data_IF_107105206988
#
_entry.id   IF_107105206988
#
_cell.length_a   1.000
_cell.length_b   1.000
_cell.length_c   1.000
_cell.angle_alpha   90.00
_cell.angle_beta   90.00
_cell.angle_gamma   90.00
#
_symmetry.space_group_name_H-M   'P 1'
#
loop_
_entity.id
_entity.type
_entity.pdbx_description
1 polymer ?
#
# COMPACT_ATOMS: atom_id res chain seq x y z
N UNK A 1 26.59 2.30 -28.92
CA UNK A 1 25.35 2.46 -27.97
C UNK A 1 25.37 3.66 -26.96
N UNK A 2 25.56 5.10 -27.80
CA UNK A 2 25.88 6.46 -27.81
C UNK A 2 24.36 7.10 -27.23
N UNK A 3 23.15 6.18 -27.40
CA UNK A 3 21.38 6.91 -26.77
C UNK A 3 20.93 5.63 -26.04
N UNK A 4 21.93 4.73 -25.91
CA UNK A 4 21.56 3.78 -24.40
C UNK A 4 21.72 4.30 -22.89
N UNK A 5 21.02 3.56 -22.29
CA UNK A 5 20.95 4.55 -20.92
C UNK A 5 21.68 3.04 -19.81
N UNK A 6 22.94 3.25 -19.40
CA UNK A 6 23.22 1.87 -18.26
C UNK A 6 22.27 2.36 -16.94
N UNK A 7 21.39 1.57 -16.60
CA UNK A 7 20.41 1.81 -15.56
C UNK A 7 20.97 0.77 -14.53
N UNK A 8 20.69 1.04 -13.36
CA UNK A 8 21.88 0.95 -11.99
C UNK A 8 20.21 0.88 -11.28
N UNK A 9 19.78 -0.11 -10.43
CA UNK A 9 19.02 -0.02 -9.60
C UNK A 9 19.04 -0.59 -8.13
N UNK A 10 18.21 -0.58 -7.36
CA UNK A 10 18.27 -1.32 -5.72
C UNK A 10 17.17 -2.21 -6.01
N UNK A 11 17.46 -3.00 -4.86
CA UNK A 11 16.26 -4.47 -4.26
C UNK A 11 16.67 -4.13 -2.63
N UNK A 12 15.36 -4.66 -2.25
CA UNK A 12 15.45 -4.24 -0.74
C UNK A 12 16.04 -3.57 0.02
N UNK A 13 15.39 -2.21 -0.05
CA UNK A 13 15.96 -1.20 0.98
C UNK A 13 14.72 -1.41 2.25
N UNK A 14 14.39 -1.99 1.88
CA UNK A 14 13.18 -1.97 3.27
C UNK A 14 14.38 -3.27 4.25
N UNK A 15 14.42 -4.32 3.93
CA UNK A 15 15.03 -5.33 4.38
C UNK A 15 16.58 -4.15 4.72
N UNK A 16 16.96 -3.55 3.95
CA UNK A 16 18.62 -2.56 4.33
C UNK A 16 18.09 -2.22 6.72
N UNK A 17 17.21 -1.54 6.14
CA UNK A 17 16.45 -1.16 7.22
C UNK A 17 16.68 -1.55 8.20
N UNK A 18 15.89 -3.12 8.11
CA UNK A 18 15.65 -3.88 9.45
C UNK A 18 17.40 -4.80 9.92
N UNK A 19 17.82 -4.85 8.50
CA UNK A 19 19.45 -5.38 9.07
C UNK A 19 20.62 -4.45 9.40
N UNK A 20 20.39 -2.85 9.22
CA UNK A 20 21.32 -2.17 9.60
C UNK A 20 21.33 -1.73 10.92
N UNK A 21 22.52 -2.08 11.55
CA UNK A 21 22.48 -2.12 13.36
C UNK A 21 21.99 -0.77 13.98
N UNK A 22 21.46 0.12 13.02
CA UNK A 22 21.17 1.55 13.55
C UNK A 22 20.46 1.96 13.21
N UNK A 23 19.42 1.31 12.77
CA UNK A 23 18.09 1.49 12.26
C UNK A 23 16.97 0.09 13.03
N UNK A 24 17.11 -1.02 12.75
CA UNK A 24 16.56 -2.44 12.86
C UNK A 24 15.02 -1.84 12.82
N UNK A 25 14.63 -0.79 11.81
CA UNK A 25 13.11 -0.87 11.40
C UNK A 25 13.22 -0.68 10.19
N UNK A 26 11.59 -1.37 9.86
CA UNK A 26 11.57 -1.25 8.37
C UNK A 26 11.22 -0.17 7.82
N UNK A 27 10.56 0.17 6.29
CA UNK A 27 10.66 1.38 5.30
C UNK A 27 9.45 2.15 6.35
N UNK A 28 8.30 1.82 7.08
CA UNK A 28 6.99 2.60 7.65
C UNK A 28 8.24 3.55 8.18
N UNK A 29 8.79 2.90 9.13
CA UNK A 29 9.58 4.28 9.97
C UNK A 29 10.11 5.67 9.10
N UNK A 30 9.72 6.97 10.01
CA UNK A 30 10.41 8.30 9.19
C UNK A 30 12.07 8.02 9.16
N UNK A 31 13.01 7.03 10.31
CA UNK A 31 14.41 7.26 9.91
C UNK A 31 15.09 6.44 8.81
N UNK A 32 14.18 5.41 8.73
CA UNK A 32 14.44 4.29 7.39
C UNK A 32 14.21 4.85 6.00
N UNK A 33 12.84 5.48 6.17
CA UNK A 33 12.57 6.66 5.09
C UNK A 33 13.50 7.58 4.55
N UNK A 34 14.33 7.98 6.01
CA UNK A 34 15.35 9.53 5.52
C UNK A 34 16.75 8.55 4.89
N UNK A 35 17.19 7.59 5.66
CA UNK A 35 18.00 6.83 5.26
C UNK A 35 17.64 6.24 3.55
N UNK A 36 16.85 5.95 3.25
CA UNK A 36 16.52 5.66 1.92
C UNK A 36 16.46 6.92 1.00
N UNK A 37 15.80 8.08 1.35
CA UNK A 37 16.18 8.87 0.72
C UNK A 37 18.23 9.58 0.68
N UNK A 38 18.74 9.20 0.99
CA UNK A 38 19.78 9.69 1.34
C UNK A 38 21.05 8.85 0.42
N UNK A 39 20.49 7.39 0.43
CA UNK A 39 21.54 6.50 -0.28
C UNK A 39 20.64 6.59 -1.35
N UNK A 40 19.13 7.06 -2.20
CA UNK A 40 18.66 7.10 -3.82
C UNK A 40 19.27 8.89 -3.95
N UNK A 41 19.64 9.86 -3.31
CA UNK A 41 20.23 11.18 -3.58
C UNK A 41 22.01 11.00 -4.00
N UNK A 42 22.42 9.78 -2.83
CA UNK A 42 23.62 9.70 -3.20
C UNK A 42 23.53 8.75 -4.74
N UNK A 43 23.46 7.83 -5.14
CA UNK A 43 23.05 7.28 -6.05
C UNK A 43 23.01 7.80 -7.27
N UNK A 44 21.84 9.28 -7.47
CA UNK A 44 21.77 9.67 -8.36
C UNK A 44 22.89 10.80 -8.26
N UNK A 45 23.51 11.60 -7.53
CA UNK A 45 24.78 12.13 -7.90
C UNK A 45 26.06 11.76 -8.17
N UNK A 46 25.94 10.19 -8.01
CA UNK A 46 26.82 9.26 -8.57
C UNK A 46 26.70 8.99 -10.48
N UNK A 47 25.63 8.78 -9.99
CA UNK A 47 25.11 8.51 -11.61
C UNK A 47 25.49 10.08 -12.59
N UNK A 48 24.95 11.06 -11.82
CA UNK A 48 25.52 12.71 -12.64
C UNK A 48 27.48 12.38 -12.69
N UNK A 49 27.79 12.47 -11.82
CA UNK A 49 29.65 12.10 -12.15
C UNK A 49 29.69 11.26 -13.11
N UNK A 50 29.41 9.89 -13.44
CA UNK A 50 29.61 8.85 -14.16
C UNK A 50 29.32 9.09 -15.84
N UNK A 51 28.37 10.27 -15.75
CA UNK A 51 27.74 10.92 -17.48
C UNK A 51 29.13 11.46 -17.27
N UNK A 52 29.34 12.43 -16.54
CA UNK A 52 30.39 13.86 -16.62
C UNK A 52 32.02 13.29 -17.49
N UNK A 53 32.09 11.90 -16.35
CA UNK A 53 33.49 10.91 -16.33
C UNK A 53 33.87 10.49 -17.74
N UNK A 54 32.41 9.43 -18.49
CA UNK A 54 32.58 8.75 -19.40
C UNK A 54 31.92 8.69 -20.48
N UNK A 55 30.75 9.97 -20.31
CA UNK A 55 30.02 10.85 -21.81
C UNK A 55 29.07 9.73 -21.96
N UNK A 56 28.32 8.42 -20.99
CA UNK A 56 27.65 7.90 -21.34
C UNK A 56 26.22 8.10 -20.68
N UNK A 57 25.17 7.94 -20.98
CA UNK A 57 23.78 7.91 -20.16
C UNK A 57 23.26 7.00 -18.97
N UNK A 58 23.36 7.40 -17.81
CA UNK A 58 22.74 6.69 -16.82
C UNK A 58 21.70 7.07 -16.46
N UNK A 59 20.63 6.15 -15.78
CA UNK A 59 20.12 6.12 -15.11
C UNK A 59 19.24 5.31 -13.96
N UNK A 60 18.61 5.78 -12.72
CA UNK A 60 18.43 4.91 -11.57
C UNK A 60 16.85 4.51 -11.61
N UNK A 61 16.55 3.46 -11.78
CA UNK A 61 15.42 2.59 -11.60
C UNK A 61 14.95 1.95 -10.51
N UNK A 62 13.44 1.96 -10.26
CA UNK A 62 13.21 1.44 -8.93
C UNK A 62 12.94 -0.26 -9.87
N UNK A 63 14.04 -0.62 -9.68
CA UNK A 63 14.16 -2.08 -10.23
C UNK A 63 12.84 -2.80 -10.02
N UNK A 64 12.01 -3.25 -11.06
CA UNK A 64 11.22 -4.57 -11.09
C UNK A 64 11.96 -5.85 -10.97
N UNK A 65 12.48 -6.65 -9.59
CA UNK A 65 13.05 -7.45 -9.26
C UNK A 65 12.09 -8.75 -9.11
N UNK A 66 11.89 -9.25 -9.96
CA UNK A 66 11.27 -10.65 -10.32
C UNK A 66 11.89 -11.80 -9.79
N UNK A 67 12.99 -12.36 -10.46
CA UNK A 67 13.48 -13.44 -9.95
C UNK A 67 15.14 -12.93 -8.72
N UNK A 68 15.49 -11.90 -9.20
CA UNK A 68 16.68 -11.37 -8.66
C UNK A 68 16.32 -11.08 -6.98
N UNK A 69 15.00 -10.89 -6.75
CA UNK A 69 14.49 -10.37 -5.43
C UNK A 69 14.12 -12.21 -4.33
N UNK A 70 13.79 -13.04 -5.23
CA UNK A 70 13.98 -14.14 -4.53
C UNK A 70 14.94 -14.63 -4.12
N UNK A 71 16.03 -14.75 -5.46
CA UNK A 71 17.37 -15.23 -5.27
C UNK A 71 18.77 -15.09 -4.60
N UNK A 72 18.47 -13.71 -4.40
CA UNK A 72 19.17 -12.72 -3.43
C UNK A 72 18.93 -13.32 -1.95
N UNK A 73 17.57 -13.48 -1.61
CA UNK A 73 17.33 -13.55 -0.62
C UNK A 73 17.61 -14.75 -0.30
N UNK A 74 17.64 -15.74 -0.60
CA UNK A 74 17.72 -17.26 -0.80
C UNK A 74 18.91 -17.67 -0.68
N UNK A 75 20.21 -16.81 -1.36
CA UNK A 75 21.24 -16.94 -0.97
C UNK A 75 21.80 -16.35 0.21
N UNK A 76 21.67 -15.45 0.51
CA UNK A 76 22.02 -14.51 1.48
C UNK A 76 21.58 -15.43 3.07
N UNK A 77 20.35 -15.81 3.16
CA UNK A 77 19.91 -16.80 4.14
C UNK A 77 21.17 -17.98 3.89
N UNK A 78 21.45 -18.38 2.92
CA UNK A 78 22.22 -19.65 3.29
C UNK A 78 24.00 -19.26 4.30
N UNK A 79 24.41 -17.92 3.38
CA UNK A 79 25.92 -17.66 4.23
C UNK A 79 25.12 -16.75 4.82
N UNK A 80 24.47 -16.04 5.29
CA UNK A 80 24.09 -15.14 6.20
C UNK A 80 22.35 -15.58 7.82
N UNK A 81 22.56 -16.89 7.94
CA UNK A 81 21.23 -17.34 8.48
C UNK A 81 20.44 -16.11 9.29
N UNK A 82 21.07 -15.34 10.48
CA UNK A 82 20.61 -14.03 10.52
C UNK A 82 19.61 -13.00 9.71
N UNK A 83 20.21 -13.13 8.40
CA UNK A 83 19.58 -12.23 7.94
C UNK A 83 18.46 -11.82 7.38
N UNK A 84 17.66 -10.63 7.81
CA UNK A 84 16.23 -10.44 7.82
C UNK A 84 15.43 -10.40 6.44
N UNK A 85 14.51 -11.42 6.14
CA UNK A 85 13.96 -10.82 4.68
C UNK A 85 12.30 -10.70 4.84
N UNK A 86 12.19 -10.40 3.46
CA UNK A 86 10.30 -9.91 3.81
C UNK A 86 9.59 -10.78 4.69
N UNK A 87 9.71 -12.23 4.39
CA UNK A 87 9.45 -13.32 4.87
C UNK A 87 9.84 -14.31 5.85
N UNK A 88 10.10 -14.43 6.93
CA UNK A 88 11.03 -15.31 7.80
C UNK A 88 10.37 -16.31 7.95
N UNK A 89 9.16 -16.54 7.58
CA UNK A 89 8.26 -17.79 8.13
C UNK A 89 7.58 -18.87 6.89
N UNK A 90 8.74 -18.18 5.86
CA UNK A 90 8.10 -19.22 4.69
C UNK A 90 9.27 -18.88 3.39
N UNK A 91 8.89 -18.67 2.16
CA UNK A 91 9.82 -18.48 1.62
C UNK A 91 10.32 -16.85 1.31
N UNK A 92 11.61 -16.93 1.58
CA UNK A 92 12.30 -15.56 1.32
C UNK A 92 12.42 -14.70 0.07
N UNK A 93 12.39 -13.53 0.49
CA UNK A 93 11.96 -12.83 -0.86
C UNK A 93 12.90 -10.88 -0.34
N UNK A 94 13.00 -10.10 -1.19
CA UNK A 94 13.47 -8.95 -0.60
C UNK A 94 12.15 -8.00 -1.34
N UNK A 95 11.86 -6.98 -0.52
CA UNK A 95 11.16 -6.08 -0.98
C UNK A 95 11.89 -5.60 -2.65
N UNK A 96 10.71 -5.37 -3.72
CA UNK A 96 11.32 -4.54 -4.66
C UNK A 96 12.03 -3.05 -4.46
N UNK A 97 13.00 -3.10 -4.85
CA UNK A 97 13.55 -1.22 -5.08
C UNK A 97 13.45 -0.64 -3.33
N UNK A 98 12.63 0.47 -3.12
CA UNK A 98 11.89 1.09 -2.28
C UNK A 98 10.98 1.25 -1.32
N UNK A 99 10.23 0.06 -2.56
CA UNK A 99 8.60 0.06 -2.00
C UNK A 99 8.35 -0.38 -0.75
N UNK A 100 7.34 -0.11 0.11
CA UNK A 100 6.72 -0.62 1.43
C UNK A 100 6.63 -1.96 1.05
N UNK A 101 6.49 -2.79 2.59
CA UNK A 101 6.47 -4.28 2.29
C UNK A 101 5.20 -4.33 1.76
N UNK A 102 4.65 -5.45 1.19
CA UNK A 102 3.14 -5.38 0.91
C UNK A 102 2.30 -5.92 1.61
N UNK A 103 2.47 -6.49 2.80
CA UNK A 103 1.89 -6.47 3.96
C UNK A 103 1.64 -4.96 4.79
N UNK A 104 2.16 -4.38 4.53
CA UNK A 104 1.98 -3.03 5.62
C UNK A 104 0.56 -2.64 5.72
N UNK A 105 0.27 -1.97 4.91
CA UNK A 105 -1.19 -1.31 5.05
C UNK A 105 -2.36 -1.71 3.64
N UNK A 106 -3.21 -1.35 4.27
CA UNK A 106 -4.88 -1.61 3.20
C UNK A 106 -5.16 -0.56 2.77
N UNK A 107 -4.95 0.89 3.22
CA UNK A 107 -4.97 1.68 2.92
C UNK A 107 -3.68 2.38 1.55
N UNK A 108 -4.57 2.92 0.90
CA UNK A 108 -4.07 3.08 -0.30
C UNK A 108 -3.27 4.17 0.21
N UNK A 109 -3.96 5.35 0.45
CA UNK A 109 -3.60 6.64 1.08
C UNK A 109 -2.56 6.76 1.95
N UNK A 110 -2.02 5.60 2.89
CA UNK A 110 -1.43 5.63 3.97
C UNK A 110 0.03 5.09 3.54
N UNK A 111 0.23 4.14 2.26
CA UNK A 111 1.25 3.40 1.43
C UNK A 111 1.64 4.88 0.37
N UNK A 112 0.86 5.50 0.20
CA UNK A 112 1.35 6.72 -1.05
C UNK A 112 2.08 7.97 0.22
N UNK A 113 1.49 7.92 0.94
CA UNK A 113 2.21 9.45 2.02
C UNK A 113 3.61 8.93 2.37
N UNK A 114 4.12 7.59 2.18
CA UNK A 114 5.18 7.22 2.63
C UNK A 114 5.70 7.11 1.13
N UNK A 115 5.39 6.90 0.35
CA UNK A 115 6.00 6.02 -1.10
C UNK A 115 6.25 7.38 -2.19
N UNK A 116 5.46 8.73 -1.89
CA UNK A 116 5.54 9.81 -3.14
C UNK A 116 6.85 10.52 -2.89
N UNK A 117 8.06 10.36 -1.75
CA UNK A 117 8.76 11.13 -1.84
C UNK A 117 9.93 10.30 -2.53
N UNK A 118 9.59 8.93 -2.37
CA UNK A 118 10.72 7.96 -2.49
C UNK A 118 10.81 7.34 -4.02
N UNK A 119 9.65 7.87 -4.39
CA UNK A 119 9.38 7.33 -5.70
C UNK A 119 9.94 8.36 -7.26
N UNK A 120 9.79 9.59 -6.18
CA UNK A 120 9.97 10.68 -7.39
C UNK A 120 11.88 10.93 -7.18
N UNK A 121 12.23 10.20 -6.30
CA UNK A 121 13.72 10.37 -6.41
C UNK A 121 14.63 9.40 -7.73
N UNK A 122 13.84 8.66 -8.24
CA UNK A 122 14.04 7.96 -9.71
C UNK A 122 14.49 8.57 -10.60
N UNK A 123 14.98 8.43 -11.47
CA UNK A 123 15.35 9.04 -12.81
C UNK A 123 14.78 8.64 -13.70
N UNK A 124 14.18 6.74 -14.06
CA UNK A 124 13.53 6.05 -14.71
C UNK A 124 12.78 5.00 -13.65
N UNK A 125 11.90 3.87 -14.73
CA UNK A 125 11.21 2.87 -14.42
C UNK A 125 10.76 2.94 -12.69
N UNK A 126 10.15 3.76 -12.24
CA UNK A 126 9.32 3.82 -11.05
C UNK A 126 8.06 3.47 -11.16
N UNK A 127 7.40 2.61 -10.54
CA UNK A 127 5.77 2.58 -10.37
C UNK A 127 5.35 2.24 -8.74
N UNK A 128 4.07 2.83 -8.29
CA UNK A 128 3.37 2.58 -7.42
C UNK A 128 2.37 1.42 -8.01
N UNK A 129 2.07 0.16 -7.30
CA UNK A 129 0.94 -0.82 -7.59
C UNK A 129 -0.14 -0.49 -6.59
N UNK A 130 -1.13 -0.37 -7.03
CA UNK A 130 -2.03 -0.59 -6.28
C UNK A 130 -2.82 -1.93 -6.39
N UNK A 131 -2.63 -3.03 -5.54
CA UNK A 131 -3.09 -4.16 -5.40
C UNK A 131 -4.46 -3.94 -4.84
N UNK A 132 -5.71 -4.65 -5.74
CA UNK A 132 -6.95 -4.32 -5.32
C UNK A 132 -7.64 -5.82 -5.54
N UNK A 133 -8.25 -6.41 -4.34
CA UNK A 133 -8.85 -7.78 -4.54
C UNK A 133 -9.57 -7.98 -5.66
N UNK A 134 -10.04 -7.32 -6.07
CA UNK A 134 -11.30 -7.19 -6.65
C UNK A 134 -11.76 -5.85 -7.76
N UNK A 135 -12.20 -5.63 -9.00
CA UNK A 135 -12.23 -4.41 -9.71
C UNK A 135 -12.87 -3.60 -8.57
N UNK A 136 -12.71 -2.31 -9.07
CA UNK A 136 -13.63 -1.02 -8.53
C UNK A 136 -15.44 -1.61 -9.18
N UNK A 137 -16.25 -0.76 -8.17
CA UNK A 137 -17.54 -1.07 -8.54
C UNK A 137 -17.66 -0.28 -10.15
N UNK A 138 -17.47 0.70 -10.27
CA UNK A 138 -17.90 1.36 -11.10
C UNK A 138 -16.53 2.51 -11.62
N UNK A 139 -16.53 2.89 -12.79
CA UNK A 139 -15.71 3.72 -13.60
C UNK A 139 -15.90 4.88 -13.05
N UNK A 140 -16.71 5.64 -12.12
CA UNK A 140 -17.02 7.04 -11.57
C UNK A 140 -15.92 6.71 -10.60
N UNK A 141 -15.75 5.39 -9.40
CA UNK A 141 -15.27 5.13 -8.56
C UNK A 141 -13.56 5.36 -8.94
N UNK A 142 -13.44 3.99 -9.91
CA UNK A 142 -11.97 4.50 -10.66
C UNK A 142 -11.37 5.68 -11.02
N UNK A 143 -12.22 6.58 -11.30
CA UNK A 143 -11.63 7.86 -12.44
C UNK A 143 -11.72 9.18 -10.74
N UNK A 144 -12.97 8.90 -9.67
CA UNK A 144 -12.42 9.68 -8.55
C UNK A 144 -11.00 9.13 -7.85
N UNK A 145 -10.59 8.01 -8.10
CA UNK A 145 -9.72 7.43 -6.72
C UNK A 145 -8.01 7.91 -7.60
N UNK A 146 -7.99 7.93 -9.21
CA UNK A 146 -7.29 8.46 -10.55
C UNK A 146 -7.00 9.65 -9.82
N UNK A 147 -8.41 10.86 -10.08
CA UNK A 147 -8.12 11.83 -9.91
C UNK A 147 -7.57 12.58 -8.32
N UNK A 148 -7.80 11.91 -7.45
CA UNK A 148 -7.30 12.46 -5.91
C UNK A 148 -6.26 11.54 -6.27
N UNK A 149 -5.34 10.57 -7.01
CA UNK A 149 -3.60 10.39 -6.62
C UNK A 149 -3.43 11.60 -7.44
N UNK A 150 -3.68 11.77 -8.65
CA UNK A 150 -3.14 12.97 -9.40
C UNK A 150 -3.07 14.34 -8.91
N UNK A 151 -4.02 14.35 -8.01
CA UNK A 151 -4.26 16.16 -7.59
C UNK A 151 -3.20 16.27 -6.22
N UNK A 152 -2.98 15.10 -5.82
CA UNK A 152 -2.28 14.87 -3.97
C UNK A 152 -0.81 14.78 -4.26
N UNK A 153 -0.48 13.79 -5.14
CA UNK A 153 1.09 13.36 -4.90
C UNK A 153 1.83 13.58 -6.21
N UNK A 154 3.26 13.77 -6.02
CA UNK A 154 3.79 13.75 -7.11
C UNK A 154 4.31 12.22 -8.32
N UNK A 155 3.81 11.11 -7.36
CA UNK A 155 3.95 9.87 -8.23
C UNK A 155 4.30 10.21 -9.58
N UNK A 156 5.35 9.54 -10.73
CA UNK A 156 5.14 9.53 -11.85
C UNK A 156 4.26 8.53 -12.50
N UNK A 157 4.22 7.53 -11.84
CA UNK A 157 3.30 6.59 -12.59
C UNK A 157 2.60 5.73 -11.50
N UNK A 158 1.38 5.11 -11.38
CA UNK A 158 0.90 4.50 -10.62
C UNK A 158 0.19 3.17 -11.30
N UNK A 159 -0.47 2.18 -10.88
CA UNK A 159 -1.78 1.35 -11.34
C UNK A 159 -2.36 0.95 -10.43
N UNK A 160 -3.66 0.79 -11.09
CA UNK A 160 -4.89 0.07 -10.21
C UNK A 160 -4.52 -1.42 -11.13
N UNK A 161 -4.59 -2.24 -10.28
CA UNK A 161 -4.35 -4.04 -10.31
C UNK A 161 -4.98 -4.75 -9.52
N UNK A 162 -6.31 -5.11 -9.91
CA UNK A 162 -7.52 -5.71 -9.78
C UNK A 162 -6.66 -7.46 -9.66
N UNK A 163 -7.43 -8.49 -8.73
CA UNK A 163 -7.23 -9.74 -8.95
C UNK A 163 -8.27 -10.30 -9.96
N UNK A 164 -7.62 -11.02 -10.57
CA UNK A 164 -8.95 -12.06 -10.99
C UNK A 164 -8.66 -13.28 -11.63
N UNK A 165 -10.04 -14.36 -11.80
CA UNK A 165 -9.47 -15.10 -12.40
C UNK A 165 -10.07 -15.67 -13.28
N UNK A 166 -9.83 -16.67 -14.07
CA UNK A 166 -10.35 -17.55 -15.55
C UNK A 166 -10.55 -18.42 -15.47
N UNK A 167 -11.57 -19.23 -15.30
CA UNK A 167 -12.45 -20.51 -15.82
C UNK A 167 -12.42 -21.23 -16.97
N UNK A 168 -11.75 -21.86 -17.74
CA UNK A 168 -11.50 -22.12 -19.30
C UNK A 168 -12.64 -22.57 -20.04
N UNK A 169 -13.99 -23.14 -19.01
CA UNK A 169 -15.32 -23.26 -19.63
C UNK A 169 -16.18 -22.02 -19.59
N UNK A 170 -16.16 -21.23 -18.54
CA UNK A 170 -16.80 -20.20 -17.68
C UNK A 170 -16.33 -18.91 -17.78
N UNK A 171 -14.82 -18.59 -18.52
CA UNK A 171 -14.39 -17.50 -18.79
C UNK A 171 -14.40 -16.40 -17.36
N UNK A 172 -14.02 -15.35 -17.27
CA UNK A 172 -13.93 -14.55 -16.01
C UNK A 172 -14.60 -14.28 -14.62
N UNK A 173 -13.83 -14.50 -13.85
CA UNK A 173 -14.37 -14.43 -12.83
C UNK A 173 -13.71 -13.57 -11.67
N UNK A 174 -14.64 -12.46 -11.20
CA UNK A 174 -13.66 -11.39 -10.43
C UNK A 174 -12.91 -12.06 -8.78
N UNK A 175 -12.14 -10.91 -8.68
CA UNK A 175 -11.23 -11.87 -7.54
C UNK A 175 -10.88 -13.11 -7.11
N UNK A 176 -9.29 -13.48 -6.34
CA UNK A 176 -9.04 -14.54 -6.42
C UNK A 176 -10.51 -15.91 -5.69
N UNK A 177 -10.49 -16.66 -7.20
CA UNK A 177 -11.36 -17.82 -7.03
C UNK A 177 -10.48 -18.98 -7.67
N UNK A 178 -10.19 -20.21 -6.67
CA UNK A 178 -9.09 -21.29 -7.10
C UNK A 178 -10.47 -22.28 -8.04
N UNK A 179 -11.62 -22.63 -7.57
CA UNK A 179 -12.28 -23.36 -8.20
C UNK A 179 -13.71 -22.41 -8.86
N UNK A 180 -14.23 -23.26 -9.90
CA UNK A 180 -14.89 -22.24 -10.84
C UNK A 180 -16.00 -22.22 -9.80
N UNK A 181 -17.13 -21.68 -9.38
CA UNK A 181 -18.53 -21.66 -9.07
C UNK A 181 -19.47 -22.91 -9.61
N UNK A 182 -19.59 -22.98 -10.94
CA UNK A 182 -20.41 -23.53 -11.78
C UNK A 182 -19.58 -24.69 -12.16
N UNK A 183 -18.54 -25.08 -12.44
CA UNK A 183 -18.22 -26.40 -13.04
C UNK A 183 -17.52 -27.01 -12.05
N UNK A 184 -16.97 -26.38 -11.06
CA UNK A 184 -15.68 -26.85 -9.86
C UNK A 184 -14.64 -27.05 -10.02
N UNK A 185 -14.18 -26.79 -11.42
CA UNK A 185 -12.93 -27.29 -12.14
C UNK A 185 -11.68 -25.96 -11.60
N UNK A 186 -10.29 -26.43 -11.57
CA UNK A 186 -9.67 -24.82 -11.07
C UNK A 186 -9.39 -24.40 -11.88
N UNK A 187 -8.97 -22.91 -11.46
CA UNK A 187 -9.09 -21.62 -12.05
C UNK A 187 -7.42 -21.50 -12.64
N UNK A 188 -7.23 -20.26 -13.15
CA UNK A 188 -6.19 -19.26 -13.40
C UNK A 188 -6.29 -17.89 -12.77
N UNK A 189 -5.18 -17.97 -11.42
CA UNK A 189 -5.34 -16.94 -10.63
C UNK A 189 -4.72 -15.80 -11.53
N UNK A 190 -5.02 -14.55 -12.21
CA UNK A 190 -4.06 -13.44 -12.91
C UNK A 190 -4.28 -12.42 -11.60
N UNK A 191 -3.04 -11.86 -11.46
CA UNK A 191 -2.43 -10.53 -11.11
C UNK A 191 -1.38 -10.01 -11.59
N UNK A 192 -0.75 -8.63 -11.22
CA UNK A 192 0.38 -8.16 -11.67
C UNK A 192 1.63 -8.59 -11.21
N UNK A 193 2.53 -8.95 -11.66
CA UNK A 193 3.97 -9.66 -10.76
C UNK A 193 4.65 -8.52 -10.90
N UNK A 194 5.18 -7.65 -12.00
CA UNK A 194 5.93 -6.62 -11.54
C UNK A 194 4.80 -5.34 -12.24
N UNK A 195 5.33 -5.63 -13.69
CA UNK A 195 4.64 -4.69 -14.73
C UNK A 195 4.22 -5.15 -15.58
N UNK A 196 3.70 -6.59 -15.44
CA UNK A 196 2.57 -6.63 -15.81
C UNK A 196 1.65 -8.37 -15.70
N UNK A 197 0.48 -8.55 -15.85
CA UNK A 197 -0.20 -9.36 -15.26
C UNK A 197 0.32 -11.20 -16.51
N UNK A 198 0.29 -11.75 -14.89
CA UNK A 198 0.67 -13.36 -15.50
C UNK A 198 -0.38 -14.25 -14.07
N UNK A 199 -0.47 -15.58 -14.50
CA UNK A 199 -0.91 -16.45 -14.13
C UNK A 199 0.04 -16.86 -12.69
N UNK A 200 -0.41 -16.29 -11.59
CA UNK A 200 0.16 -16.56 -10.27
C UNK A 200 0.96 -18.20 -10.26
N UNK A 201 0.10 -19.06 -11.03
CA UNK A 201 0.60 -20.28 -10.79
C UNK A 201 1.92 -20.40 -11.25
N UNK A 202 2.48 -19.66 -12.61
CA UNK A 202 3.41 -19.65 -13.26
C UNK A 202 4.68 -18.71 -12.58
N UNK A 203 4.67 -17.93 -11.39
CA UNK A 203 5.03 -17.10 -10.75
C UNK A 203 6.60 -18.07 -9.88
N UNK A 204 7.88 -17.67 -10.03
CA UNK A 204 8.30 -18.32 -8.96
C UNK A 204 7.93 -17.96 -7.42
N UNK A 205 8.61 -18.94 -6.79
CA UNK A 205 8.07 -19.01 -5.17
C UNK A 205 8.52 -17.60 -4.75
N UNK A 206 9.21 -17.17 -4.74
CA UNK A 206 9.21 -15.93 -3.94
C UNK A 206 8.12 -14.88 -3.99
N UNK A 207 8.04 -14.94 -5.72
CA UNK A 207 6.83 -13.69 -6.18
C UNK A 207 5.09 -14.29 -5.42
N UNK A 208 5.35 -15.75 -5.38
CA UNK A 208 4.15 -16.33 -4.94
C UNK A 208 4.39 -16.39 -3.45
N UNK A 209 5.41 -16.48 -2.61
CA UNK A 209 4.91 -15.89 -1.37
C UNK A 209 4.63 -14.45 -1.18
N UNK A 210 5.05 -13.34 -1.65
CA UNK A 210 5.06 -11.73 -2.11
C UNK A 210 3.11 -12.28 -2.21
N UNK A 211 2.70 -12.33 -3.73
CA UNK A 211 1.15 -12.52 -3.58
C UNK A 211 0.54 -12.86 -2.23
N UNK A 212 0.99 -14.09 -1.31
CA UNK A 212 0.16 -14.49 -0.22
C UNK A 212 0.41 -13.00 0.81
N UNK A 213 1.22 -12.98 1.16
CA UNK A 213 1.46 -11.88 1.73
C UNK A 213 1.02 -10.37 1.53
N UNK A 214 0.62 -9.84 0.46
CA UNK A 214 -0.05 -8.88 -0.09
C UNK A 214 -1.27 -8.74 0.42
N UNK A 215 -1.37 -7.64 1.68
CA UNK A 215 -2.90 -6.87 2.00
C UNK A 215 -3.23 -6.12 0.47
N UNK A 216 -4.21 -6.53 0.25
CA UNK A 216 -5.26 -5.61 -0.89
C UNK A 216 -6.08 -4.34 -0.05
N UNK A 217 -5.92 -3.26 -1.61
CA UNK A 217 -6.54 -2.36 -1.10
C UNK A 217 -7.76 -2.54 -1.47
N UNK A 218 -8.79 -1.53 -0.56
CA UNK A 218 -10.08 -1.13 -1.02
C UNK A 218 -10.83 -2.91 -1.03
N UNK A 219 -10.12 -3.64 -0.39
CA UNK A 219 -11.40 -4.90 0.22
C UNK A 219 -12.32 -4.18 0.94
N UNK A 220 -13.79 -4.64 0.75
CA UNK A 220 -15.21 -4.66 1.27
C UNK A 220 -15.11 -3.65 2.71
N UNK A 221 -13.86 -4.41 3.39
CA UNK A 221 -13.54 -4.06 4.95
C UNK A 221 -14.10 -2.93 5.45
N UNK A 222 -14.52 -1.16 4.61
CA UNK A 222 -14.92 -0.09 5.20
C UNK A 222 -16.31 -0.58 4.91
N UNK A 223 -16.94 -1.36 4.10
CA UNK A 223 -18.36 -1.79 3.75
C UNK A 223 -18.97 -1.98 5.51
N UNK A 224 -17.94 -2.73 5.95
CA UNK A 224 -19.20 -3.98 7.01
C UNK A 224 -18.48 -3.57 8.27
N UNK A 225 -17.45 -3.19 8.42
CA UNK A 225 -16.40 -3.35 9.83
C UNK A 225 -16.23 -1.87 10.66
N UNK A 226 -16.93 -0.74 10.35
CA UNK A 226 -16.45 0.55 10.91
C UNK A 226 -17.59 0.61 11.89
N UNK A 227 -17.26 0.71 13.46
CA UNK A 227 -17.49 0.93 14.10
C UNK A 227 -17.17 2.79 14.84
N UNK A 228 -18.36 3.04 14.70
CA UNK A 228 -18.33 4.35 15.82
C UNK A 228 -18.47 5.01 17.06
N UNK A 229 -17.39 4.82 18.00
CA UNK A 229 -17.69 4.80 19.15
C UNK A 229 -18.02 6.28 19.51
N UNK A 230 -18.97 6.14 20.71
CA UNK A 230 -19.90 7.74 21.22
C UNK A 230 -20.18 7.66 22.29
N UNK A 231 -19.96 8.77 22.89
CA UNK A 231 -20.97 8.86 24.37
C UNK A 231 -22.03 10.18 24.62
N UNK A 232 -22.46 9.51 25.51
CA UNK A 232 -24.10 9.86 25.24
C UNK A 232 -24.34 11.48 25.59
N UNK A 233 -23.19 12.45 26.01
CA UNK A 233 -23.08 13.97 26.22
C UNK A 233 -22.28 14.34 25.01
N UNK A 234 -21.42 13.92 24.18
CA UNK A 234 -20.65 14.10 23.12
C UNK A 234 -21.24 15.03 21.54
N UNK A 235 -21.42 16.11 22.07
CA UNK A 235 -21.80 16.51 20.66
C UNK A 235 -20.91 16.06 19.54
N UNK A 236 -19.37 16.38 19.17
CA UNK A 236 -18.75 16.12 18.18
C UNK A 236 -18.94 14.62 17.71
N UNK A 237 -19.95 13.93 18.57
CA UNK A 237 -20.10 12.32 17.98
C UNK A 237 -21.28 12.47 17.11
N UNK A 238 -21.95 14.05 17.12
CA UNK A 238 -23.15 13.61 16.28
C UNK A 238 -22.64 14.37 15.04
N UNK A 239 -21.51 14.86 14.83
CA UNK A 239 -21.12 15.27 14.12
C UNK A 239 -20.25 14.45 12.99
N UNK A 240 -19.38 13.92 13.96
CA UNK A 240 -19.16 12.28 12.96
C UNK A 240 -19.94 11.45 12.45
N UNK A 241 -21.15 11.05 13.13
CA UNK A 241 -22.30 10.54 12.85
C UNK A 241 -22.70 11.10 11.37
N UNK A 242 -22.86 12.33 11.39
CA UNK A 242 -23.49 13.16 10.44
C UNK A 242 -22.31 13.03 9.33
N UNK A 243 -20.98 12.89 9.48
CA UNK A 243 -19.90 13.00 8.06
C UNK A 243 -19.82 11.65 7.91
N UNK A 244 -20.20 10.27 8.55
CA UNK A 244 -20.12 9.05 7.60
C UNK A 244 -21.22 9.03 7.20
N UNK A 245 -22.56 9.22 7.70
CA UNK A 245 -23.73 9.28 7.02
C UNK A 245 -24.43 10.02 5.29
N UNK A 246 -22.81 11.00 5.44
CA UNK A 246 -23.11 12.08 4.63
C UNK A 246 -21.99 11.13 3.55
N UNK A 247 -20.72 10.79 3.60
CA UNK A 247 -20.00 10.18 3.18
C UNK A 247 -20.46 8.74 2.25
N UNK A 248 -21.87 8.17 2.71
CA UNK A 248 -22.48 7.25 2.23
C UNK A 248 -21.34 5.78 3.15
N UNK A 249 -20.79 6.06 4.69
CA UNK A 249 -20.58 4.83 5.26
C UNK A 249 -21.24 4.27 6.10
N UNK A 250 -21.44 3.10 5.98
CA UNK A 250 -22.01 2.04 6.66
C UNK A 250 -21.48 1.67 8.18
N UNK A 251 -21.93 1.76 9.50
CA UNK A 251 -21.03 1.92 10.16
C UNK A 251 -22.19 1.17 11.95
N UNK A 252 -21.20 0.53 12.48
CA UNK A 252 -22.35 0.14 13.49
C UNK A 252 -21.94 1.15 14.97
N UNK A 253 -22.73 1.87 15.20
CA UNK A 253 -22.78 2.71 16.47
C UNK A 253 -22.75 2.16 17.82
N UNK A 254 -21.53 2.45 18.52
CA UNK A 254 -21.04 1.51 19.59
C UNK A 254 -21.31 3.00 21.27
N UNK A 255 -22.19 2.63 21.90
CA UNK A 255 -21.97 3.59 23.42
C UNK A 255 -21.43 3.07 24.20
N UNK A 256 -19.86 3.94 24.54
CA UNK A 256 -19.04 3.81 25.48
C UNK A 256 -19.09 3.11 26.57
N UNK A 257 -20.43 3.93 27.45
CA UNK A 257 -20.86 3.74 28.64
C UNK A 257 -21.17 2.26 28.76
N UNK A 258 -21.88 1.87 27.52
CA UNK A 258 -22.57 0.67 27.28
C UNK A 258 -21.10 -0.73 27.33
N UNK A 259 -20.48 -0.44 26.78
CA UNK A 259 -19.54 -1.22 25.73
C UNK A 259 -17.86 -0.66 26.34
N UNK A 260 -18.12 -0.86 28.07
CA UNK A 260 -16.94 -0.41 28.61
C UNK A 260 -15.58 -1.49 28.63
N UNK A 261 -15.60 -2.67 28.53
CA UNK A 261 -14.68 -3.66 27.59
C UNK A 261 -14.32 -3.76 26.73
N UNK A 262 -14.77 -3.70 25.68
CA UNK A 262 -14.46 -3.31 24.02
C UNK A 262 -13.84 -1.70 24.22
N UNK A 263 -14.25 -1.23 24.95
CA UNK A 263 -13.45 0.35 24.33
C UNK A 263 -11.89 0.43 25.56
N UNK A 264 -12.03 -0.88 26.41
CA UNK A 264 -10.55 -0.62 27.10
C UNK A 264 -9.69 -1.60 26.40
N UNK A 265 -10.12 -3.27 25.84
CA UNK A 265 -9.47 -3.79 24.95
C UNK A 265 -8.62 -2.81 24.07
N UNK A 266 -9.33 -2.21 22.89
CA UNK A 266 -9.18 -0.96 21.84
C UNK A 266 -8.54 -0.14 22.28
N UNK A 267 -8.30 0.40 24.16
CA UNK A 267 -7.63 1.49 24.04
C UNK A 267 -7.77 2.82 24.04
N UNK A 268 -9.39 2.93 24.01
CA UNK A 268 -9.80 3.96 23.06
C UNK A 268 -10.17 4.94 24.80
N UNK A 269 -9.59 6.17 23.92
CA UNK A 269 -9.07 7.91 25.04
C UNK A 269 -9.96 8.22 24.89
N UNK A 270 -10.55 8.92 23.86
CA UNK A 270 -11.68 9.59 23.56
C UNK A 270 -12.62 9.52 23.09
N UNK A 271 -13.89 10.45 22.58
CA UNK A 271 -15.42 10.08 21.63
C UNK A 271 -15.23 11.72 21.11
N UNK A 272 -15.79 11.53 19.67
CA UNK A 272 -15.89 10.23 18.99
C UNK A 272 -14.82 9.71 18.38
N UNK A 273 -14.42 8.16 18.13
CA UNK A 273 -13.57 7.48 17.66
C UNK A 273 -14.16 6.31 16.93
N UNK A 274 -13.70 6.55 15.41
CA UNK A 274 -14.03 5.54 14.50
C UNK A 274 -12.71 4.12 14.75
N UNK A 275 -13.45 3.39 14.83
CA UNK A 275 -12.49 2.06 14.61
C UNK A 275 -12.94 1.44 13.19
N UNK A 276 -11.66 1.26 11.92
CA UNK A 276 -11.86 0.28 11.03
C UNK A 276 -10.84 -0.68 10.74
N UNK A 277 -11.27 -1.74 11.45
CA UNK A 277 -10.39 -2.77 11.30
C UNK A 277 -9.35 -2.49 12.55
N UNK A 278 -7.87 -2.64 12.59
CA UNK A 278 -6.89 -2.24 13.40
C UNK A 278 -7.02 -0.97 13.26
N UNK A 279 -7.26 0.21 12.80
CA UNK A 279 -6.89 1.65 12.79
C UNK A 279 -7.97 2.08 13.58
N UNK A 280 -7.45 2.89 14.39
CA UNK A 280 -8.83 4.06 15.14
C UNK A 280 -8.29 5.35 14.64
N UNK A 281 -8.98 6.32 14.79
CA UNK A 281 -9.20 7.49 14.52
C UNK A 281 -10.37 8.25 15.19
N UNK A 282 -9.02 8.62 16.37
CA UNK A 282 -9.83 9.26 17.33
C UNK A 282 -10.02 10.91 17.16
N UNK A 283 -11.05 11.34 17.59
CA UNK A 283 -11.72 12.82 17.19
C UNK A 283 -12.24 13.19 16.02
N UNK A 284 -12.75 14.04 16.08
CA UNK A 284 -13.54 14.97 14.92
C UNK A 284 -12.78 14.92 13.51
N UNK A 285 -11.65 15.78 13.93
CA UNK A 285 -10.73 16.46 12.98
C UNK A 285 -10.05 15.04 12.08
N UNK A 286 -9.88 13.95 12.52
CA UNK A 286 -8.83 12.77 12.14
C UNK A 286 -9.70 11.88 11.39
N UNK A 287 -10.96 11.67 11.96
CA UNK A 287 -12.21 11.25 10.98
C UNK A 287 -12.60 11.94 9.96
N UNK A 288 -12.70 13.24 10.30
CA UNK A 288 -13.01 14.02 8.89
C UNK A 288 -12.04 13.97 7.92
N UNK A 289 -10.54 14.11 8.29
CA UNK A 289 -9.25 14.16 7.35
C UNK A 289 -9.58 12.44 6.39
N UNK A 290 -9.98 11.52 7.39
CA UNK A 290 -9.73 9.78 6.73
C UNK A 290 -10.77 9.77 5.92
N UNK A 291 -11.98 10.02 6.63
CA UNK A 291 -13.66 9.63 5.59
C UNK A 291 -13.24 10.75 4.42
N UNK A 292 -13.21 11.91 4.03
CA UNK A 292 -12.95 12.25 3.17
C UNK A 292 -12.05 12.23 2.55
N UNK A 293 -11.16 11.78 2.66
CA UNK A 293 -9.91 11.37 1.61
C UNK A 293 -10.18 9.57 1.32
N UNK A 294 -10.89 8.94 1.65
CA UNK A 294 -11.34 7.50 1.17
C UNK A 294 -12.75 7.90 0.34
N UNK A 295 -13.74 8.89 0.51
CA UNK A 295 -14.72 8.52 0.05
C UNK A 295 -15.13 9.88 -0.99
N UNK A 296 -14.30 10.79 -0.72
CA UNK A 296 -14.18 11.96 -1.88
C UNK A 296 -15.10 13.01 -1.29
N UNK A 297 -15.51 12.63 -0.02
CA UNK A 297 -16.75 13.72 0.48
C UNK A 297 -15.64 15.33 1.47
N UNK A 298 -16.46 15.98 0.59
CA UNK A 298 -16.08 17.50 1.25
C UNK A 298 -17.10 18.08 1.68
N UNK A 299 -16.89 19.02 3.29
CA UNK A 299 -17.65 19.70 3.30
C UNK A 299 -16.88 21.10 3.05
N UNK A 300 -18.31 21.73 2.42
CA UNK A 300 -17.68 23.73 2.14
C UNK A 300 -17.23 24.05 3.37
N UNK A 301 -15.71 24.46 3.19
CA UNK A 301 -15.31 25.41 4.30
C UNK A 301 -16.43 26.69 4.63
N UNK A 302 -17.20 26.93 5.51
CA UNK A 302 -17.94 28.22 6.05
C UNK A 302 -16.34 28.86 6.03
N UNK A 303 -16.85 30.69 5.47
CA UNK A 303 -15.90 31.57 5.38
C UNK A 303 -15.93 31.82 7.20
N UNK A 304 -14.34 31.34 7.80
CA UNK A 304 -14.28 31.96 9.75
C UNK A 304 -13.58 30.66 9.81
N UNK A 305 -12.82 29.72 9.42
CA UNK A 305 -11.95 28.99 10.58
C UNK A 305 -12.36 28.14 11.39
N UNK A 306 -13.85 27.94 11.78
CA UNK A 306 -14.11 27.03 12.44
C UNK A 306 -14.48 25.60 11.35
N UNK A 307 -14.09 24.35 11.79
CA UNK A 307 -14.85 23.26 11.63
C UNK A 307 -15.76 22.85 12.24
N UNK A 308 -17.00 23.29 11.82
CA UNK A 308 -17.90 22.77 12.76
C UNK A 308 -18.62 21.13 12.19
#
# INVERSE_FOLDING_TARGET
>A
FDNHFSTIGLVGMNEAGLNAKWLRKDLSAPEVQQFAKDVLNHMRERLSDYQELYGDLYNLEATPAESTAYRFAKHDKKLYPDIITANENGTPYYTNSSHLPVGYTNDIFEALDIQDELQTLYTSGTVFHAFLGEKLPDWKSAANLVRKIAENYKLPYYTISPTYSICKNHGYLAGEVKSCPVCGEGTEIYSRITGYYRPVQNWNSGKVQEFKDRLLYFSNYIRDNVKLIVTKTCPKCIQAEKILNDAGVNFTKIMAEDNSELVKSLKIMQAPTVVIGNKKLEGLGAIYRYISRITGYYRPVLKGGEII
#
